data_IF_217245936900
#
_entry.id   IF_217245936900
#
_cell.length_a   1.000
_cell.length_b   1.000
_cell.length_c   1.000
_cell.angle_alpha   90.00
_cell.angle_beta   90.00
_cell.angle_gamma   90.00
#
_symmetry.space_group_name_H-M   'P 1'
#
loop_
_entity.id
_entity.type
_entity.pdbx_description
1 polymer ?
#
# COMPACT_ATOMS: atom_id res chain seq x y z
N UNK A 1 1.16 -22.77 6.33
CA UNK A 1 1.57 -21.25 6.18
C UNK A 1 0.75 -20.88 6.97
N UNK A 2 0.15 -19.97 7.97
CA UNK A 2 -0.84 -18.83 7.92
C UNK A 2 -1.58 -18.33 7.07
N UNK A 3 -2.88 -18.35 6.42
CA UNK A 3 -3.48 -17.73 5.31
C UNK A 3 -3.84 -16.37 5.93
N UNK A 4 -3.27 -15.41 5.45
CA UNK A 4 -3.66 -13.74 5.67
C UNK A 4 -4.49 -13.04 4.35
N UNK A 5 -5.59 -12.35 4.20
CA UNK A 5 -6.46 -11.35 3.48
C UNK A 5 -5.66 -10.11 3.92
N UNK A 6 -5.51 -9.31 2.79
CA UNK A 6 -4.92 -8.00 3.34
C UNK A 6 -6.06 -7.22 1.92
N UNK A 7 -6.38 -6.04 2.48
CA UNK A 7 -7.48 -5.20 1.69
C UNK A 7 -6.31 -3.99 1.87
N UNK A 8 -5.89 -2.73 0.50
CA UNK A 8 -5.15 -1.93 1.31
C UNK A 8 -5.66 -1.13 -0.19
N UNK A 9 -6.35 0.47 0.53
CA UNK A 9 -6.35 1.54 0.01
C UNK A 9 -5.32 2.72 0.22
N UNK A 10 -5.39 3.68 -0.76
CA UNK A 10 -4.17 5.26 -0.29
C UNK A 10 -5.50 6.11 -1.20
N UNK A 11 -5.63 7.20 -0.35
CA UNK A 11 -6.03 8.69 -0.64
C UNK A 11 -5.35 9.43 -0.59
N UNK A 12 -5.39 10.87 -1.63
CA UNK A 12 -4.42 11.70 -1.48
C UNK A 12 -5.79 12.98 -1.81
N UNK A 13 -5.66 14.40 -0.96
CA UNK A 13 -6.19 15.29 -1.75
C UNK A 13 -5.60 16.38 -1.80
N UNK A 14 -5.24 16.50 -3.47
CA UNK A 14 -4.32 17.24 -4.08
C UNK A 14 -3.26 16.30 -4.00
N UNK A 15 -2.56 16.13 -5.44
CA UNK A 15 -1.27 15.29 -5.82
C UNK A 15 -0.12 16.29 -6.22
N UNK A 16 0.72 16.66 -5.48
CA UNK A 16 0.93 16.25 -4.39
C UNK A 16 0.36 17.19 -3.47
N UNK A 17 0.16 16.61 -2.00
CA UNK A 17 -1.09 16.92 -0.86
C UNK A 17 -1.19 16.00 0.02
N UNK A 18 -2.29 16.30 0.82
CA UNK A 18 -2.28 15.62 2.24
C UNK A 18 -2.92 14.29 2.36
N UNK A 19 -2.35 12.88 2.57
CA UNK A 19 -2.66 11.93 1.75
C UNK A 19 -2.69 10.53 3.13
N UNK A 20 -3.63 9.90 3.11
CA UNK A 20 -3.65 9.11 4.12
C UNK A 20 -3.67 7.19 3.16
N UNK A 21 -3.43 6.55 4.01
CA UNK A 21 -3.48 5.13 3.70
C UNK A 21 -3.81 4.39 4.74
N UNK A 22 -4.87 3.07 4.41
CA UNK A 22 -5.49 2.28 5.26
C UNK A 22 -5.34 0.85 4.56
N UNK A 23 -5.22 0.01 5.76
CA UNK A 23 -5.04 -1.48 5.68
C UNK A 23 -6.39 -2.03 6.20
N UNK A 24 -6.25 -3.34 5.75
CA UNK A 24 -7.27 -4.20 6.92
C UNK A 24 -6.53 -5.56 6.45
N UNK A 25 -6.05 -6.24 7.95
CA UNK A 25 -5.48 -7.75 7.26
C UNK A 25 -6.13 -8.54 8.86
N UNK A 26 -6.74 -10.27 7.86
CA UNK A 26 -7.85 -10.66 8.17
C UNK A 26 -6.98 -12.14 8.18
N UNK A 27 -7.60 -13.10 8.94
CA UNK A 27 -6.33 -14.25 9.36
C UNK A 27 -7.62 -15.22 10.35
N UNK A 28 -8.06 -16.07 9.85
CA UNK A 28 -8.79 -16.56 10.92
C UNK A 28 -10.13 -15.70 10.99
N UNK A 29 -10.62 -16.13 12.30
CA UNK A 29 -11.20 -15.24 12.87
C UNK A 29 -11.12 -13.42 13.80
N UNK A 30 -9.62 -13.46 13.26
CA UNK A 30 -8.80 -12.38 13.64
C UNK A 30 -8.85 -11.49 12.48
N UNK A 31 -8.88 -9.97 12.90
CA UNK A 31 -8.85 -8.76 12.13
C UNK A 31 -8.17 -7.48 12.75
N UNK A 32 -7.78 -6.86 11.62
CA UNK A 32 -6.41 -5.88 12.26
C UNK A 32 -6.81 -4.77 11.59
N UNK A 33 -7.13 -3.71 11.85
CA UNK A 33 -6.85 -2.23 10.41
C UNK A 33 -5.92 -1.24 11.18
N UNK A 34 -5.19 -1.07 9.99
CA UNK A 34 -4.04 -0.06 10.17
C UNK A 34 -4.43 1.24 9.14
N UNK A 35 -4.10 2.32 10.02
CA UNK A 35 -4.08 3.32 8.89
C UNK A 35 -3.09 4.18 9.42
N UNK A 36 -2.81 5.29 8.60
CA UNK A 36 -1.92 6.52 8.98
C UNK A 36 -2.05 7.45 8.14
N UNK A 37 -1.63 8.39 8.10
CA UNK A 37 -1.45 10.41 7.03
C UNK A 37 -0.47 10.70 6.54
N UNK A 38 -0.09 11.50 5.93
CA UNK A 38 1.11 11.96 5.79
C UNK A 38 0.61 13.79 4.76
N UNK A 39 1.61 14.74 5.36
CA UNK A 39 1.11 16.25 5.10
C UNK A 39 0.92 16.32 3.48
N UNK A 40 2.49 16.42 2.92
CA UNK A 40 2.75 16.51 1.82
C UNK A 40 3.05 14.76 1.03
N UNK A 41 2.58 14.13 0.37
CA UNK A 41 2.34 13.06 -0.45
C UNK A 41 1.81 13.21 -1.79
N UNK A 42 1.58 11.53 -2.06
CA UNK A 42 1.03 11.52 -3.84
C UNK A 42 -0.31 10.18 -2.89
N UNK A 43 -0.57 9.96 -3.95
CA UNK A 43 -1.79 8.56 -3.74
C UNK A 43 -0.77 7.77 -4.73
N UNK A 44 0.03 7.33 -5.05
CA UNK A 44 0.54 6.40 -5.50
C UNK A 44 1.49 6.27 -4.51
N UNK A 45 1.84 6.77 -4.02
CA UNK A 45 2.86 6.77 -2.35
C UNK A 45 2.02 6.16 -1.23
N UNK A 46 0.86 6.72 -0.79
CA UNK A 46 0.16 6.19 0.10
C UNK A 46 -0.53 4.57 -0.32
N UNK A 47 -0.98 4.33 -1.70
CA UNK A 47 -1.26 3.06 -1.95
C UNK A 47 -0.50 2.17 -1.87
N UNK A 48 1.28 2.34 -1.82
CA UNK A 48 2.20 1.75 -1.69
C UNK A 48 2.58 1.13 -0.22
N UNK A 49 2.55 2.64 0.70
CA UNK A 49 2.16 2.39 2.04
C UNK A 49 1.61 1.73 2.35
N UNK A 50 0.25 1.89 2.26
CA UNK A 50 -1.23 0.99 2.79
C UNK A 50 -0.79 -0.68 3.05
N UNK A 51 0.43 -1.21 1.29
CA UNK A 51 0.53 -2.39 1.47
C UNK A 51 1.79 -2.48 2.15
N UNK A 52 2.88 -1.98 2.45
CA UNK A 52 3.92 -2.01 3.35
C UNK A 52 3.63 -2.25 4.57
N UNK A 53 2.71 -1.31 5.76
CA UNK A 53 2.23 -1.35 6.46
C UNK A 53 1.77 -2.60 6.94
N UNK A 54 0.95 -3.11 5.67
CA UNK A 54 0.34 -4.64 5.81
C UNK A 54 1.51 -6.01 6.26
N UNK A 55 2.26 -6.02 5.25
CA UNK A 55 3.06 -6.91 5.71
C UNK A 55 4.40 -6.64 6.88
N UNK A 56 4.29 -5.03 7.24
CA UNK A 56 5.18 -4.63 8.69
C UNK A 56 4.10 -5.13 9.56
N UNK A 57 2.89 -5.66 10.02
CA UNK A 57 2.21 -5.84 10.47
C UNK A 57 2.31 -7.75 11.07
N UNK A 58 2.86 -8.18 9.34
CA UNK A 58 3.43 -9.30 9.47
C UNK A 58 4.29 -9.90 10.61
N UNK A 59 4.55 -10.80 11.85
CA UNK A 59 5.03 -11.74 12.17
C UNK A 59 6.04 -12.43 12.02
N UNK A 60 5.75 -13.35 10.67
CA UNK A 60 6.49 -14.57 10.28
C UNK A 60 6.02 -14.76 8.95
N UNK A 61 6.05 -15.66 8.13
CA UNK A 61 6.26 -16.00 6.98
C UNK A 61 4.59 -16.33 7.26
N UNK A 62 3.88 -16.08 5.89
CA UNK A 62 2.28 -16.54 5.61
C UNK A 62 1.99 -16.29 3.78
N UNK A 63 0.96 -17.27 3.81
CA UNK A 63 0.45 -16.68 2.58
C UNK A 63 -0.77 -15.42 2.57
N UNK A 64 -0.32 -14.68 1.60
CA UNK A 64 -0.94 -13.52 1.87
C UNK A 64 -1.77 -13.04 0.57
N UNK A 65 -3.13 -13.06 0.48
CA UNK A 65 -4.00 -12.38 -0.63
C UNK A 65 -4.07 -10.81 -0.53
N UNK A 66 -3.14 -10.67 -1.60
CA UNK A 66 -3.53 -8.79 -1.17
C UNK A 66 -4.18 -8.42 -2.31
N UNK A 67 -5.29 -7.87 -1.67
CA UNK A 67 -6.58 -7.13 -2.89
C UNK A 67 -6.21 -5.46 -2.56
N UNK A 68 -6.34 -4.57 -3.94
CA UNK A 68 -6.09 -3.71 -3.92
C UNK A 68 -6.56 -3.44 -5.44
N UNK A 69 -7.33 -2.00 -5.51
CA UNK A 69 -7.74 -1.32 -6.91
C UNK A 69 -6.38 -0.40 -7.43
N UNK A 70 -5.43 0.29 -6.60
CA UNK A 70 -4.00 0.39 -7.52
C UNK A 70 -3.62 -0.33 -8.80
N UNK A 71 -3.77 0.32 -9.71
CA UNK A 71 -3.46 -0.08 -11.01
C UNK A 71 -1.50 0.24 -11.00
N UNK A 72 -1.74 0.78 -9.99
CA UNK A 72 -0.15 1.34 -10.40
C UNK A 72 0.80 0.13 -9.25
N UNK A 73 0.11 -0.09 -8.15
CA UNK A 73 0.80 -1.40 -7.29
C UNK A 73 0.70 -2.43 -7.94
N UNK A 74 -0.49 -2.71 -8.63
CA UNK A 74 -0.75 -3.91 -9.62
C UNK A 74 0.24 -4.43 -10.67
N UNK A 75 0.53 -3.22 -11.24
CA UNK A 75 1.43 -3.32 -12.43
C UNK A 75 2.89 -2.96 -12.07
N UNK A 76 3.49 -2.37 -10.86
CA UNK A 76 4.46 -2.35 -10.43
C UNK A 76 4.88 -3.90 -9.88
N UNK A 77 4.67 -4.27 -9.35
CA UNK A 77 4.25 -5.82 -9.17
C UNK A 77 4.61 -6.79 -9.83
N UNK A 78 3.15 -6.91 -11.38
CA UNK A 78 3.51 -7.65 -12.02
C UNK A 78 3.99 -8.29 -13.23
N UNK A 79 4.61 -6.42 -13.65
CA UNK A 79 5.77 -6.07 -14.53
C UNK A 79 6.47 -5.47 -14.86
N UNK A 80 6.79 -4.46 -13.67
CA UNK A 80 7.90 -3.70 -13.36
C UNK A 80 9.33 -3.66 -12.65
N UNK A 81 8.62 -4.34 -11.70
CA UNK A 81 9.41 -4.87 -10.51
C UNK A 81 10.55 -5.60 -10.50
N UNK A 82 10.79 -6.62 -11.50
CA UNK A 82 11.59 -7.77 -11.85
C UNK A 82 12.39 -6.71 -12.81
N UNK A 83 12.03 -6.10 -13.77
CA UNK A 83 12.86 -5.45 -14.55
C UNK A 83 13.71 -4.28 -13.68
N UNK A 84 13.46 -3.43 -12.73
CA UNK A 84 13.91 -2.26 -12.37
C UNK A 84 14.83 -3.48 -11.32
N UNK A 85 14.71 -4.44 -10.46
CA UNK A 85 16.06 -5.11 -10.23
C UNK A 85 16.61 -5.02 -10.75
N UNK A 86 16.42 -5.93 -11.81
CA UNK A 86 17.79 -6.10 -12.98
C UNK A 86 18.57 -4.96 -13.33
N UNK A 87 17.88 -3.73 -13.55
CA UNK A 87 18.42 -2.32 -13.99
C UNK A 87 19.19 -1.76 -12.56
N UNK A 88 19.37 -2.16 -12.01
CA UNK A 88 19.81 -1.58 -10.47
C UNK A 88 18.89 -0.29 -10.20
N UNK A 89 17.70 -0.64 -10.23
CA UNK A 89 16.30 0.73 -9.41
C UNK A 89 16.32 1.83 -10.60
N UNK A 90 16.77 1.31 -11.82
CA UNK A 90 16.32 2.67 -12.77
C UNK A 90 15.46 2.18 -14.38
N UNK A 91 15.11 3.25 -14.56
CA UNK A 91 13.65 3.34 -15.87
C UNK A 91 14.76 2.88 -17.03
N UNK A 92 13.77 2.15 -17.86
CA UNK A 92 14.78 2.22 -19.77
C UNK A 92 15.38 3.77 -19.89
N UNK A 93 15.11 5.10 -19.32
CA UNK A 93 15.77 6.31 -19.55
C UNK A 93 17.13 6.02 -18.33
N UNK A 94 17.36 5.52 -17.73
CA UNK A 94 18.62 5.41 -17.14
C UNK A 94 18.22 6.64 -15.57
N UNK A 95 17.02 6.89 -15.07
CA UNK A 95 17.00 7.64 -14.39
C UNK A 95 16.12 7.04 -12.94
N UNK A 96 16.36 7.55 -11.83
CA UNK A 96 15.79 6.60 -10.70
C UNK A 96 14.36 6.47 -10.98
N UNK A 97 14.02 4.80 -10.17
CA UNK A 97 12.46 4.36 -10.43
C UNK A 97 11.92 5.57 -9.66
N UNK A 98 10.15 5.98 -10.06
CA UNK A 98 9.33 6.77 -9.23
C UNK A 98 9.26 6.81 -7.59
N UNK A 99 9.53 6.76 -6.34
CA UNK A 99 9.43 5.58 -5.41
C UNK A 99 9.94 4.66 -5.31
N UNK A 100 11.34 4.64 -5.29
CA UNK A 100 12.13 3.38 -5.12
C UNK A 100 12.51 2.87 -3.67
N UNK A 101 11.97 4.18 -2.87
CA UNK A 101 12.32 3.82 -1.51
C UNK A 101 11.19 2.80 -0.69
N UNK A 102 9.82 3.13 -1.50
CA UNK A 102 8.73 2.47 -1.42
C UNK A 102 8.84 1.16 -1.78
N UNK A 103 9.35 1.05 -3.22
CA UNK A 103 9.23 -0.55 -3.89
C UNK A 103 10.59 -1.18 -3.17
N UNK A 104 11.74 -0.55 -2.88
CA UNK A 104 12.88 -1.03 -2.29
C UNK A 104 11.69 -2.28 -0.73
N UNK A 105 11.56 -1.08 0.05
CA UNK A 105 11.01 -1.50 1.14
C UNK A 105 9.76 -2.72 0.95
N UNK A 106 8.99 -2.74 0.09
CA UNK A 106 7.91 -3.48 -0.13
C UNK A 106 8.71 -4.81 -0.56
N UNK A 107 9.55 -4.75 -1.34
CA UNK A 107 10.51 -5.97 -2.11
C UNK A 107 11.20 -6.90 -1.10
N UNK A 108 11.33 -6.00 -0.22
CA UNK A 108 12.58 -7.20 1.36
C UNK A 108 11.31 -7.66 2.11
N UNK A 109 10.25 -6.85 2.22
CA UNK A 109 8.81 -7.36 2.82
C UNK A 109 8.46 -8.76 2.84
N UNK A 110 7.92 -8.47 1.15
CA UNK A 110 7.41 -9.93 -0.01
C UNK A 110 8.01 -10.67 0.32
N UNK A 111 9.36 -10.86 -0.09
CA UNK A 111 10.89 -11.83 -0.18
C UNK A 111 10.05 -12.81 0.92
N UNK A 112 9.54 -13.14 2.31
CA UNK A 112 9.43 -13.90 3.47
C UNK A 112 8.05 -14.49 3.27
N UNK A 113 7.20 -14.44 2.34
CA UNK A 113 5.99 -14.49 1.95
C UNK A 113 5.27 -15.30 0.93
N UNK A 114 4.36 -16.20 0.86
CA UNK A 114 3.87 -16.86 -0.42
C UNK A 114 2.70 -16.03 -0.71
N UNK A 115 2.78 -14.69 -1.53
CA UNK A 115 2.37 -13.44 -1.60
C UNK A 115 0.91 -13.89 -3.09
N UNK A 116 -0.07 -13.27 -3.13
CA UNK A 116 -0.83 -13.19 -4.37
C UNK A 116 -1.32 -12.01 -4.74
N UNK A 117 -1.62 -11.73 -5.66
CA UNK A 117 -2.06 -10.64 -5.94
C UNK A 117 -3.62 -10.27 -6.63
N UNK A 118 -4.56 -9.75 -5.90
CA UNK A 118 -6.12 -9.63 -6.46
C UNK A 118 -5.95 -7.89 -6.94
N UNK A 119 -5.93 -7.72 -8.20
CA UNK A 119 -6.36 -6.39 -8.33
C UNK A 119 -7.85 -6.48 -8.51
N UNK A 120 -8.58 -5.54 -7.97
CA UNK A 120 -9.83 -5.04 -8.00
C UNK A 120 -10.50 -3.99 -8.70
N UNK A 121 -11.10 -4.01 -9.43
CA UNK A 121 -12.00 -2.99 -9.90
C UNK A 121 -13.08 -1.69 -9.26
N UNK A 122 -11.77 -0.85 -8.60
CA UNK A 122 -12.71 0.22 -7.17
C UNK A 122 -12.67 -0.16 -6.22
N UNK A 123 -13.38 0.31 -5.38
CA UNK A 123 -13.58 -0.04 -4.45
C UNK A 123 -15.35 -0.61 -4.05
N UNK A 124 -15.95 -0.28 -5.25
CA UNK A 124 -17.49 -0.31 -4.92
C UNK A 124 -17.57 -1.61 -5.32
N UNK A 125 -18.49 -2.97 -3.81
CA UNK A 125 -18.75 -4.17 -3.92
C UNK A 125 -17.62 -4.87 -3.66
N UNK A 126 -16.57 -4.56 -3.07
CA UNK A 126 -16.13 -5.04 -2.14
C UNK A 126 -16.01 -4.68 -0.22
N UNK A 127 -16.72 -5.21 0.25
CA UNK A 127 -16.44 -4.82 1.49
C UNK A 127 -14.97 -4.05 2.33
N UNK A 128 -14.19 -5.31 1.88
CA UNK A 128 -12.40 -4.97 2.71
C UNK A 128 -11.97 -4.01 1.94
N UNK A 129 -11.85 -3.36 0.69
CA UNK A 129 -11.61 -2.28 -0.25
C UNK A 129 -12.60 -1.31 0.68
N UNK A 130 -13.37 -1.25 0.49
CA UNK A 130 -14.43 -0.20 1.22
C UNK A 130 -14.20 0.59 2.72
N UNK A 131 -13.62 -0.47 3.07
CA UNK A 131 -13.12 -0.13 4.79
C UNK A 131 -11.57 0.35 4.72
N UNK A 132 -10.60 0.03 3.49
CA UNK A 132 -9.55 0.33 3.70
C UNK A 132 -9.67 1.91 2.64
N UNK A 133 -10.67 1.92 2.27
CA UNK A 133 -10.78 3.63 1.83
C UNK A 133 -11.09 4.49 3.31
N UNK A 134 -12.13 3.76 3.65
CA UNK A 134 -12.67 4.75 4.89
C UNK A 134 -11.20 4.89 5.50
N UNK A 135 -10.53 4.15 6.19
CA UNK A 135 -9.38 4.08 6.25
C UNK A 135 -8.07 5.48 5.96
N UNK A 136 -8.47 4.75 4.82
CA UNK A 136 -7.47 5.97 4.36
C UNK A 136 -7.70 7.60 4.15
N UNK A 137 -9.04 7.64 4.35
CA UNK A 137 -9.71 8.95 4.43
C UNK A 137 -9.51 9.40 5.76
N UNK A 138 -9.58 8.32 6.79
CA UNK A 138 -9.08 8.87 8.15
C UNK A 138 -7.98 8.85 8.22
N UNK A 139 -6.93 8.87 7.74
CA UNK A 139 -5.34 8.65 7.52
C UNK A 139 -5.46 10.39 7.03
N UNK A 140 -5.94 10.48 5.74
CA UNK A 140 -6.04 12.44 5.34
C UNK A 140 -6.80 13.00 6.53
N UNK A 141 -7.45 12.76 7.42
CA UNK A 141 -7.71 13.95 8.59
C UNK A 141 -6.60 13.73 9.35
N UNK A 142 -5.96 12.89 9.81
CA UNK A 142 -4.97 12.81 10.89
C UNK A 142 -4.08 13.60 10.16
N UNK A 143 -3.32 13.71 9.50
CA UNK A 143 -2.64 14.28 8.30
C UNK A 143 -2.93 15.98 8.19
N UNK A 144 -4.12 16.05 8.26
CA UNK A 144 -4.55 17.81 8.21
C UNK A 144 -4.45 18.64 9.56
N UNK A 145 -5.04 17.74 10.92
CA UNK A 145 -5.10 17.76 11.82
C UNK A 145 -3.93 17.84 12.37
N UNK A 146 -2.82 17.14 12.37
CA UNK A 146 -1.09 17.16 12.46
C UNK A 146 -0.78 18.70 12.26
N UNK A 147 -1.31 18.95 10.40
CA UNK A 147 -0.97 19.88 9.70
C UNK A 147 -1.09 21.15 10.88
N UNK A 148 -2.40 21.38 11.09
CA UNK A 148 -2.98 22.43 11.63
C UNK A 148 -2.62 22.24 13.31
N UNK A 149 -1.89 21.53 14.05
CA UNK A 149 -1.78 21.80 15.42
C UNK A 149 -0.29 22.08 15.85
N UNK A 150 0.69 22.15 14.16
CA UNK A 150 2.16 22.40 14.00
C UNK A 150 2.28 23.91 13.96
N UNK A 151 0.87 24.36 13.55
CA UNK A 151 1.03 25.71 12.77
C UNK A 151 0.71 26.97 13.80
#
# INVERSE_FOLDING_TARGET
>A
MQEVTVYSDGACKGNPGLGGWGTVLISGGHEKELFGGEAVTTNNRMELMAVIEAFRALKRPCRVKVYTDSQYVQKGISEWLAGWKARGWKTADKKPVKNDDLWRTLDELVVAHEVSWHWVKGHAGHPGNERADALANKGVEVARQATRAGA
#
